data_IF_231016185887
#
_entry.id   IF_231016185887
#
_cell.length_a   1.000
_cell.length_b   1.000
_cell.length_c   1.000
_cell.angle_alpha   90.00
_cell.angle_beta   90.00
_cell.angle_gamma   90.00
#
_symmetry.space_group_name_H-M   'P 1'
#
loop_
_entity.id
_entity.type
_entity.pdbx_description
1 polymer ?
#
# COMPACT_ATOMS: atom_id res chain seq x y z
N UNK A 1 -14.68 -3.18 4.68
CA UNK A 1 -13.08 -3.15 4.86
C UNK A 1 -12.31 -4.31 5.06
N UNK A 2 -12.67 -5.48 5.68
CA UNK A 2 -11.90 -7.02 5.84
C UNK A 2 -11.63 -7.14 4.07
N UNK A 3 -12.59 -7.25 3.13
CA UNK A 3 -12.20 -7.99 1.85
C UNK A 3 -11.29 -6.68 1.19
N UNK A 4 -10.99 -5.43 1.20
CA UNK A 4 -9.67 -4.82 0.80
C UNK A 4 -8.33 -5.89 1.43
N UNK A 5 -8.57 -5.81 2.52
CA UNK A 5 -7.50 -6.21 3.13
C UNK A 5 -6.85 -7.56 2.79
N UNK A 6 -7.16 -8.33 2.01
CA UNK A 6 -6.79 -9.61 1.69
C UNK A 6 -6.99 -10.51 3.44
N UNK A 7 -7.91 -10.47 4.02
CA UNK A 7 -7.56 -11.34 5.06
C UNK A 7 -6.32 -11.09 5.97
N UNK A 8 -5.86 -9.75 5.92
CA UNK A 8 -4.53 -9.09 6.65
C UNK A 8 -5.19 -8.60 7.41
N UNK A 9 -5.12 -8.74 8.89
CA UNK A 9 -5.90 -8.24 10.68
C UNK A 9 -4.33 -7.25 10.92
N UNK A 10 -3.24 -6.86 10.12
CA UNK A 10 -2.52 -6.24 10.85
C UNK A 10 -2.67 -5.11 10.05
N UNK A 11 -2.78 -3.85 10.81
CA UNK A 11 -2.39 -2.27 10.68
C UNK A 11 -0.90 -1.76 10.86
N UNK A 12 -0.96 -0.36 9.98
CA UNK A 12 -1.71 -0.41 8.71
C UNK A 12 -2.04 -0.90 7.73
N UNK A 13 -2.86 -1.10 6.97
CA UNK A 13 -2.97 -0.89 5.85
C UNK A 13 -3.18 0.06 4.43
N UNK A 14 -2.39 0.18 4.00
CA UNK A 14 -2.19 1.68 2.76
C UNK A 14 -2.76 1.27 1.31
N UNK A 15 -3.52 1.93 0.73
CA UNK A 15 -4.19 1.58 -0.34
C UNK A 15 -3.61 2.90 -1.42
N UNK A 16 -3.76 3.23 -2.74
CA UNK A 16 -3.04 3.90 -3.49
C UNK A 16 -3.93 3.31 -4.87
N UNK A 17 -5.09 4.62 -5.33
CA UNK A 17 -5.51 4.15 -6.37
C UNK A 17 -6.43 2.98 -6.34
N UNK A 18 -6.90 2.45 -5.77
CA UNK A 18 -7.89 1.41 -5.01
C UNK A 18 -7.15 0.29 -5.63
N UNK A 19 -5.56 0.24 -5.60
CA UNK A 19 -4.73 -0.77 -5.40
C UNK A 19 -4.05 -1.07 -3.66
N UNK A 20 -4.09 -2.27 -3.30
CA UNK A 20 -3.64 -2.54 -1.78
C UNK A 20 -2.04 -2.66 -1.95
N UNK A 21 -1.51 -1.73 -1.29
CA UNK A 21 0.16 -1.81 -1.12
C UNK A 21 0.27 -2.48 -0.30
N UNK A 22 -0.15 -2.84 0.76
CA UNK A 22 0.46 -3.45 2.00
C UNK A 22 0.24 -2.64 3.21
N UNK A 23 1.60 -2.96 4.10
CA UNK A 23 1.88 -2.17 5.21
C UNK A 23 2.89 -1.01 5.02
N UNK A 24 3.37 -0.23 6.25
CA UNK A 24 4.39 0.61 6.08
C UNK A 24 5.84 0.48 5.22
N UNK A 25 6.09 -0.95 5.66
CA UNK A 25 7.27 -1.41 4.86
C UNK A 25 6.81 -1.56 3.30
N UNK A 26 6.19 -1.92 2.76
CA UNK A 26 5.27 -1.76 1.59
C UNK A 26 5.70 -0.48 0.63
N UNK A 27 4.66 0.47 1.39
CA UNK A 27 4.96 1.95 0.76
C UNK A 27 6.22 2.59 0.38
N UNK A 28 7.29 2.34 2.16
CA UNK A 28 8.62 2.57 1.95
C UNK A 28 9.61 1.59 1.01
N UNK A 29 9.19 0.92 0.47
CA UNK A 29 9.74 -0.21 -0.30
C UNK A 29 9.12 0.51 -1.85
N UNK A 30 8.38 1.13 -2.12
CA UNK A 30 8.12 1.85 -2.96
C UNK A 30 8.38 2.85 -3.25
N UNK A 31 8.71 3.76 -1.88
CA UNK A 31 8.95 5.32 -2.12
C UNK A 31 10.65 5.28 -1.94
N UNK A 32 11.36 3.75 -1.87
CA UNK A 32 13.16 3.00 -2.15
C UNK A 32 13.05 2.91 -3.46
N UNK A 33 11.90 2.80 -4.29
CA UNK A 33 12.14 2.24 -5.80
C UNK A 33 11.38 3.67 -6.90
N UNK A 34 11.40 4.66 -6.01
CA UNK A 34 10.85 6.17 -6.86
C UNK A 34 9.64 5.77 -7.69
N UNK A 35 8.85 4.62 -7.04
CA UNK A 35 7.38 4.47 -7.70
C UNK A 35 6.35 4.56 -7.43
N UNK A 36 6.61 5.51 -6.25
CA UNK A 36 5.36 6.31 -5.10
C UNK A 36 5.10 7.14 -5.77
N UNK A 37 6.35 7.99 -6.68
CA UNK A 37 5.50 9.19 -7.41
C UNK A 37 4.61 9.01 -8.99
N UNK A 38 5.23 7.88 -8.90
CA UNK A 38 4.40 7.20 -10.53
C UNK A 38 2.87 7.10 -9.74
N UNK A 39 2.75 6.26 -8.55
CA UNK A 39 1.25 6.38 -8.69
C UNK A 39 0.47 6.92 -7.83
N UNK A 40 1.42 8.61 -7.58
CA UNK A 40 0.60 9.59 -7.04
C UNK A 40 0.21 10.81 -8.36
N UNK A 41 0.64 10.40 -9.73
CA UNK A 41 0.38 11.57 -10.16
C UNK A 41 -0.78 11.11 -11.41
#
# INVERSE_FOLDING_TARGET
MIERADGRRTLPQIFIDNEGIGGCDDLYTLEKESKLDALLN
#
